data_IF_869004950362
#
_entry.id   IF_869004950362
#
_cell.length_a   1.000
_cell.length_b   1.000
_cell.length_c   1.000
_cell.angle_alpha   90.00
_cell.angle_beta   90.00
_cell.angle_gamma   90.00
#
_symmetry.space_group_name_H-M   'P 1'
#
loop_
_entity.id
_entity.type
_entity.pdbx_description
1 polymer ?
#
# COMPACT_ATOMS: atom_id res chain seq x y z
N UNK A 1 33.40 11.62 -22.39
CA UNK A 1 31.98 10.92 -21.19
C UNK A 1 32.99 11.02 -20.11
N UNK A 2 33.14 10.69 -19.12
CA UNK A 2 33.23 10.11 -17.84
C UNK A 2 32.54 9.36 -17.53
N UNK A 3 33.51 7.92 -17.29
CA UNK A 3 32.32 6.51 -16.98
C UNK A 3 31.80 6.80 -15.96
N UNK A 4 30.65 6.47 -15.20
CA UNK A 4 30.00 6.14 -14.32
C UNK A 4 30.13 5.16 -12.97
N UNK A 5 30.76 5.52 -11.66
CA UNK A 5 31.20 4.78 -11.20
C UNK A 5 30.22 3.52 -11.24
N UNK A 6 30.89 2.33 -11.51
CA UNK A 6 30.26 1.30 -11.32
C UNK A 6 28.96 1.28 -10.30
N UNK A 7 29.49 1.43 -8.87
CA UNK A 7 28.41 1.00 -7.63
C UNK A 7 27.59 2.41 -7.79
N UNK A 8 27.06 3.20 -8.91
CA UNK A 8 25.92 4.62 -8.86
C UNK A 8 24.92 3.50 -9.67
N UNK A 9 25.93 2.83 -11.43
CA UNK A 9 25.15 2.43 -12.28
C UNK A 9 24.57 1.00 -11.54
N UNK A 10 25.20 0.28 -10.70
CA UNK A 10 24.17 -0.50 -9.79
C UNK A 10 23.55 -0.70 -8.95
N UNK A 11 23.39 0.83 -8.47
CA UNK A 11 22.29 1.08 -7.53
C UNK A 11 21.19 1.70 -8.09
N UNK A 12 21.10 2.38 -9.08
CA UNK A 12 20.15 2.62 -10.48
C UNK A 12 19.51 1.61 -10.77
N UNK A 13 20.08 0.63 -11.92
CA UNK A 13 19.59 -0.48 -12.10
C UNK A 13 18.68 -1.44 -11.50
N UNK A 14 19.58 -1.23 -9.85
CA UNK A 14 18.59 -2.44 -8.51
C UNK A 14 17.44 -1.72 -8.38
N UNK A 15 17.19 -0.41 -8.19
CA UNK A 15 16.09 0.62 -8.28
C UNK A 15 15.19 0.70 -9.39
N UNK A 16 15.42 0.66 -10.76
CA UNK A 16 14.35 0.38 -11.42
C UNK A 16 13.70 -0.89 -11.73
N UNK A 17 14.81 -2.23 -11.59
CA UNK A 17 14.44 -3.39 -10.93
C UNK A 17 13.43 -3.48 -10.20
N UNK A 18 13.14 -2.95 -9.07
CA UNK A 18 12.11 -2.97 -8.08
C UNK A 18 10.91 -2.14 -8.80
N UNK A 19 11.41 -1.08 -9.32
CA UNK A 19 10.46 -0.22 -9.49
C UNK A 19 9.35 -1.16 -10.83
N UNK A 20 9.97 -1.90 -11.32
CA UNK A 20 9.28 -2.83 -12.87
C UNK A 20 8.53 -4.17 -12.12
N UNK A 21 9.64 -4.77 -11.08
CA UNK A 21 8.54 -6.02 -10.34
C UNK A 21 7.07 -5.44 -9.36
N UNK A 22 7.33 -3.97 -9.07
CA UNK A 22 6.09 -3.28 -8.40
C UNK A 22 5.41 -2.52 -9.25
N UNK A 23 5.46 -2.46 -10.64
CA UNK A 23 4.92 -2.33 -11.56
C UNK A 23 4.07 -3.45 -12.05
N UNK A 24 4.47 -4.82 -12.02
CA UNK A 24 3.64 -6.43 -12.61
C UNK A 24 3.15 -6.54 -11.85
N UNK A 25 3.56 -6.12 -10.30
CA UNK A 25 2.54 -7.30 -9.26
C UNK A 25 1.23 -5.86 -9.35
N UNK A 26 1.41 -4.85 -9.59
CA UNK A 26 -0.26 -3.66 -9.45
C UNK A 26 -1.18 -4.26 -10.75
N UNK A 27 0.20 -4.27 -11.77
CA UNK A 27 -0.89 -4.84 -12.89
C UNK A 27 -1.33 -5.87 -12.60
N UNK A 28 -0.85 -7.24 -12.49
CA UNK A 28 -2.00 -8.19 -12.23
C UNK A 28 -2.87 -8.21 -11.06
N UNK A 29 -2.67 -7.65 -9.64
CA UNK A 29 -3.57 -7.60 -8.58
C UNK A 29 -3.93 -6.54 -8.36
N UNK A 30 -3.77 -4.87 -8.75
CA UNK A 30 -4.17 -4.13 -8.80
C UNK A 30 -5.67 -3.94 -8.75
N UNK A 31 -6.48 -4.32 -9.53
CA UNK A 31 -7.56 -4.27 -9.57
C UNK A 31 -8.43 -5.05 -8.41
N UNK A 32 -8.12 -6.10 -8.25
CA UNK A 32 -9.28 -6.87 -7.54
C UNK A 32 -8.19 -6.21 -5.84
N UNK A 33 -6.78 -5.48 -5.72
CA UNK A 33 -7.15 -5.16 -4.31
C UNK A 33 -8.09 -3.41 -4.56
N UNK A 34 -7.82 -3.12 -5.05
CA UNK A 34 -9.02 -1.46 -5.65
C UNK A 34 -10.62 -2.03 -4.84
N UNK A 35 -10.87 -3.03 -5.52
CA UNK A 35 -12.72 -3.85 -5.32
C UNK A 35 -12.41 -4.70 -3.59
N UNK A 36 -11.35 -5.02 -3.33
CA UNK A 36 -11.29 -4.87 -2.09
C UNK A 36 -12.04 -3.89 -1.23
N UNK A 37 -11.12 -3.05 -1.69
CA UNK A 37 -10.64 -1.94 -0.59
C UNK A 37 -12.44 -0.89 -0.70
N UNK A 38 -12.78 -0.70 -1.84
CA UNK A 38 -14.14 -0.22 -2.02
C UNK A 38 -15.46 -1.31 -1.64
N UNK A 39 -14.70 -2.56 -0.92
CA UNK A 39 -15.55 -3.22 -0.13
C UNK A 39 -15.30 -2.62 0.92
N UNK A 40 -14.45 -2.69 1.44
CA UNK A 40 -14.08 -2.64 2.97
C UNK A 40 -14.22 -1.24 3.43
N UNK A 41 -14.30 -0.02 2.50
CA UNK A 41 -14.80 1.13 2.21
C UNK A 41 -16.46 1.37 2.39
N UNK A 42 -16.74 0.52 1.74
CA UNK A 42 -18.62 0.81 1.60
C UNK A 42 -19.00 0.25 2.94
N UNK A 43 -18.59 -1.04 3.34
CA UNK A 43 -19.00 -1.45 5.06
C UNK A 43 -18.42 -0.21 6.47
N UNK A 44 -17.55 0.02 5.80
CA UNK A 44 -17.24 1.29 7.20
C UNK A 44 -17.52 2.41 6.70
N UNK A 45 -18.30 3.09 5.47
CA UNK A 45 -18.81 4.44 5.59
C UNK A 45 -20.53 4.07 5.72
N UNK A 46 -20.71 2.75 5.70
CA UNK A 46 -22.38 2.42 5.48
C UNK A 46 -22.52 3.07 4.33
N UNK A 47 -21.98 2.94 3.05
CA UNK A 47 -22.62 3.08 1.71
C UNK A 47 -22.08 2.90 0.58
N UNK A 48 -22.46 2.48 -0.46
CA UNK A 48 -21.90 2.23 -1.87
C UNK A 48 -20.59 3.03 -1.98
N UNK A 49 -19.23 2.97 -2.63
CA UNK A 49 -18.65 3.12 -2.63
C UNK A 49 -17.89 2.87 -4.14
N UNK A 50 -17.96 3.62 -5.28
CA UNK A 50 -16.92 3.98 -6.37
C UNK A 50 -16.07 5.11 -6.49
N UNK A 51 -15.83 5.65 -6.12
CA UNK A 51 -14.71 6.42 -5.88
C UNK A 51 -13.41 6.27 -4.48
N UNK A 52 -13.05 5.36 -4.72
CA UNK A 52 -12.09 5.14 -3.70
C UNK A 52 -11.02 7.03 -3.17
N UNK A 53 -11.05 7.48 -3.99
CA UNK A 53 -9.97 8.87 -3.05
C UNK A 53 -11.21 9.47 -2.32
N UNK A 54 -12.20 9.62 -3.39
CA UNK A 54 -13.56 10.71 -2.44
C UNK A 54 -13.57 9.65 -0.90
N UNK A 55 -14.09 8.16 -1.08
CA UNK A 55 -13.80 7.36 0.31
C UNK A 55 -13.24 7.65 1.10
N UNK A 56 -11.78 7.53 0.80
CA UNK A 56 -10.74 8.06 1.80
C UNK A 56 -10.73 9.13 2.35
N UNK A 57 -11.24 10.47 1.45
CA UNK A 57 -11.16 11.77 2.24
C UNK A 57 -12.44 12.12 2.85
N UNK A 58 -13.49 10.99 3.07
CA UNK A 58 -15.04 11.08 3.85
C UNK A 58 -14.20 10.05 5.14
N UNK A 59 -13.31 9.63 5.04
CA UNK A 59 -13.52 7.83 6.50
C UNK A 59 -12.33 9.34 7.06
N UNK A 60 -11.57 9.98 6.63
CA UNK A 60 -10.46 10.87 7.27
C UNK A 60 -11.35 12.13 7.87
N UNK A 61 -12.69 12.50 7.17
CA UNK A 61 -13.33 13.61 7.74
C UNK A 61 -14.43 13.26 8.91
N UNK A 62 -14.94 11.95 8.52
CA UNK A 62 -15.69 10.88 9.93
C UNK A 62 -14.84 10.91 11.41
N UNK A 63 -13.45 10.23 11.13
CA UNK A 63 -12.59 10.17 12.09
C UNK A 63 -11.97 11.34 12.81
N UNK A 64 -12.25 12.30 12.12
CA UNK A 64 -11.57 13.82 12.74
C UNK A 64 -13.13 14.35 12.99
N UNK A 65 -14.23 14.58 12.85
CA UNK A 65 -15.38 14.37 13.34
C UNK A 65 -15.73 13.32 14.34
N UNK A 66 -15.10 12.34 14.40
CA UNK A 66 -15.00 11.13 15.73
C UNK A 66 -16.79 10.42 15.70
N UNK A 67 -17.28 10.67 14.52
CA UNK A 67 -17.94 9.73 13.97
C UNK A 67 -17.89 8.83 13.33
N UNK A 68 -16.91 7.64 13.39
CA UNK A 68 -16.54 6.82 13.14
C UNK A 68 -15.09 6.13 14.49
N UNK A 69 -15.03 4.89 14.61
CA UNK A 69 -14.63 4.15 15.50
C UNK A 69 -12.98 4.57 15.63
N UNK A 70 -12.44 4.51 16.39
CA UNK A 70 -10.61 4.53 15.77
C UNK A 70 -9.94 3.11 15.62
N UNK A 71 -10.72 2.38 16.66
CA UNK A 71 -10.33 0.68 16.14
C UNK A 71 -10.82 0.15 14.92
N UNK A 72 -12.43 0.47 13.81
CA UNK A 72 -11.98 0.04 12.76
C UNK A 72 -11.34 0.59 12.09
N UNK A 73 -10.96 2.18 12.21
CA UNK A 73 -9.65 2.91 11.62
C UNK A 73 -8.71 2.02 11.27
N UNK A 74 -8.48 1.39 12.53
CA UNK A 74 -6.93 0.47 12.66
C UNK A 74 -6.99 -0.33 11.88
N UNK A 75 -7.99 -0.89 11.96
CA UNK A 75 -8.29 -2.21 11.26
C UNK A 75 -8.24 -2.25 9.74
N UNK A 76 -8.66 -1.45 9.40
CA UNK A 76 -8.68 -1.08 8.17
C UNK A 76 -7.40 -0.56 7.31
N UNK A 77 -6.89 0.41 8.12
CA UNK A 77 -5.58 0.58 8.06
C UNK A 77 -4.14 -0.51 7.90
N UNK A 78 -4.70 -2.10 8.55
CA UNK A 78 -3.92 -2.64 9.10
C UNK A 78 -4.02 -3.42 7.98
N UNK A 79 -5.19 -3.79 6.85
CA UNK A 79 -5.64 -4.89 5.62
C UNK A 79 -5.43 -3.45 4.95
N UNK A 80 -4.97 -2.87 5.17
CA UNK A 80 -4.58 -1.61 3.91
C UNK A 80 -3.12 -2.08 3.57
N UNK A 81 -2.54 -1.84 4.50
CA UNK A 81 -0.89 -1.75 5.15
C UNK A 81 -0.71 -3.33 4.54
N UNK A 82 -1.10 -4.71 4.63
CA UNK A 82 -1.11 -5.48 4.33
C UNK A 82 -1.47 -5.88 2.84
N UNK A 83 -2.35 -5.66 2.18
CA UNK A 83 -2.39 -5.30 1.06
C UNK A 83 -1.16 -4.48 0.31
N UNK A 84 -0.81 -3.33 0.63
CA UNK A 84 0.65 -3.10 -0.04
C UNK A 84 1.28 -3.38 -0.03
N UNK A 85 1.44 -4.10 1.59
CA UNK A 85 2.56 -4.94 1.39
C UNK A 85 2.83 -6.06 0.53
N UNK A 86 1.74 -6.94 0.31
CA UNK A 86 1.51 -7.64 -0.49
C UNK A 86 2.06 -7.36 -1.42
N UNK A 87 1.21 -6.14 -2.35
CA UNK A 87 1.63 -5.72 -3.79
C UNK A 87 3.80 -4.98 -3.81
N UNK A 88 3.60 -4.79 -2.75
CA UNK A 88 5.46 -4.40 -3.10
C UNK A 88 6.49 -5.94 -2.29
N UNK A 89 6.20 -6.96 -2.05
CA UNK A 89 6.73 -8.06 -1.46
C UNK A 89 7.59 -8.53 -2.89
N UNK A 90 7.73 -8.52 -3.86
CA UNK A 90 8.70 -9.18 -5.01
C UNK A 90 9.30 -7.89 -5.15
N UNK A 91 9.44 -6.50 -5.10
CA UNK A 91 10.00 -5.72 -5.15
C UNK A 91 10.98 -5.56 -3.81
N UNK A 92 10.25 -5.76 -2.69
CA UNK A 92 11.08 -5.27 -1.19
C UNK A 92 12.35 -6.23 -1.66
N UNK A 93 12.59 -7.42 -2.22
CA UNK A 93 13.54 -8.72 -1.63
C UNK A 93 13.77 -8.81 -0.25
N UNK A 94 15.11 -8.52 0.57
CA UNK A 94 15.42 -9.12 1.15
C UNK A 94 14.07 -8.89 2.77
N UNK A 95 13.75 -7.33 2.34
CA UNK A 95 13.25 -6.69 3.37
C UNK A 95 11.82 -6.98 3.17
N UNK A 96 11.25 -8.10 2.52
CA UNK A 96 9.65 -8.60 2.77
C UNK A 96 10.04 -9.86 3.84
N UNK A 97 11.00 -10.26 4.13
CA UNK A 97 10.54 -11.30 5.15
C UNK A 97 11.16 -10.71 6.51
N UNK A 98 11.74 -9.45 6.78
CA UNK A 98 12.06 -8.54 7.88
C UNK A 98 11.14 -8.25 8.61
N UNK A 99 11.72 -8.80 10.05
CA UNK A 99 10.10 -8.39 11.01
C UNK A 99 11.45 -7.73 12.21
N UNK A 100 10.25 -6.33 12.83
CA UNK A 100 10.89 -5.67 13.58
C UNK A 100 11.29 -6.69 15.06
N UNK A 101 12.06 -6.07 16.01
CA UNK A 101 12.09 -6.76 17.26
C UNK A 101 10.92 -6.35 18.27
N UNK A 102 10.34 -7.60 18.89
CA UNK A 102 9.18 -6.76 19.43
C UNK A 102 9.67 -5.47 20.58
N UNK A 103 8.45 -5.00 20.70
CA UNK A 103 8.50 -3.82 21.34
C UNK A 103 8.39 -4.48 23.05
N UNK A 104 9.56 -3.89 24.08
CA UNK A 104 9.19 -4.34 25.35
C UNK A 104 8.12 -3.30 26.09
#
# INVERSE_FOLDING_TARGET
>A
MPALPKGFAQQRAKGLARLVKFLRSTDRFGAVNAVEEQGDLSDLLATEVDDLMNARRELCARLQAGTIGHRAVAEYCQRQGARTTHLARDAMGALATRRYAPID
#
